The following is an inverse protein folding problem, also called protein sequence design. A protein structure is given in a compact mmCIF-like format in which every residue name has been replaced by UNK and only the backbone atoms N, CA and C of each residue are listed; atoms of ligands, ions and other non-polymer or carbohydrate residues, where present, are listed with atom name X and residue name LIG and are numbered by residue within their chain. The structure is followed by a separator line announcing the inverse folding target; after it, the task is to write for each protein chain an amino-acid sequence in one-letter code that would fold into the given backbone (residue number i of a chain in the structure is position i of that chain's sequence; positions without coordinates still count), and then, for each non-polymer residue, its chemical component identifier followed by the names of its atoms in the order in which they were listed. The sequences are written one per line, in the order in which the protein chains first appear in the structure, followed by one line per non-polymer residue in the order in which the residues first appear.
data_IF_854471682659
#
_entry.id   IF_854471682659
#
_cell.length_a   1.000
_cell.length_b   1.000
_cell.length_c   1.000
_cell.angle_alpha   90.00
_cell.angle_beta   90.00
_cell.angle_gamma   90.00
#
_symmetry.space_group_name_H-M   'P 1'
#
loop_
_entity.id
_entity.type
_entity.pdbx_description
1 polymer ?
#
# COMPACT_ATOMS: atom_id res chain seq x y z
N UNK A 1 23.97 32.97 60.19
CA UNK A 1 24.19 33.03 58.83
C UNK A 1 24.63 31.70 58.06
N UNK A 2 23.07 31.36 57.34
CA UNK A 2 22.26 30.06 57.00
C UNK A 2 23.29 30.12 55.42
N UNK A 3 24.21 28.49 55.42
CA UNK A 3 24.67 28.14 54.07
C UNK A 3 23.98 27.81 53.23
N UNK A 4 23.21 28.59 52.36
CA UNK A 4 22.16 28.14 51.26
C UNK A 4 22.79 27.96 50.14
N UNK A 5 23.65 27.66 49.91
CA UNK A 5 24.20 27.01 48.23
C UNK A 5 24.18 25.52 47.84
N UNK A 6 23.84 24.53 49.14
CA UNK A 6 23.81 23.16 48.26
C UNK A 6 22.82 22.16 48.16
N UNK A 7 21.86 23.02 47.43
CA UNK A 7 20.57 22.46 47.31
C UNK A 7 19.68 22.59 46.18
N UNK A 8 20.86 23.27 45.11
CA UNK A 8 20.20 23.37 43.56
C UNK A 8 20.89 22.35 42.66
N UNK A 9 21.85 21.85 43.13
CA UNK A 9 22.23 20.66 41.90
C UNK A 9 21.62 19.50 41.97
N UNK A 10 20.40 18.72 42.19
CA UNK A 10 19.54 18.04 42.13
C UNK A 10 18.26 17.86 41.82
N UNK A 11 18.00 19.09 40.97
CA UNK A 11 16.44 19.29 40.01
C UNK A 11 16.63 19.41 38.86
N UNK A 12 17.17 18.73 37.98
CA UNK A 12 17.34 18.95 36.81
C UNK A 12 18.28 17.40 36.40
N UNK A 13 17.86 16.22 36.35
CA UNK A 13 18.12 14.90 35.28
C UNK A 13 17.10 13.79 35.92
N UNK A 14 15.74 14.09 35.49
CA UNK A 14 14.69 12.61 34.82
C UNK A 14 13.74 12.93 34.18
N UNK A 15 13.75 13.33 32.50
CA UNK A 15 13.28 13.11 31.99
C UNK A 15 12.85 11.68 31.76
N UNK A 16 12.87 10.80 32.07
CA UNK A 16 12.54 9.28 31.57
C UNK A 16 11.84 9.18 30.18
N UNK A 17 12.66 9.49 29.58
CA UNK A 17 11.65 9.12 27.93
C UNK A 17 11.55 7.96 27.99
N UNK A 18 9.90 7.66 28.44
CA UNK A 18 9.99 6.08 28.27
C UNK A 18 9.76 5.89 26.66
N UNK A 19 10.54 5.19 26.24
CA UNK A 19 11.00 4.43 24.69
C UNK A 19 9.77 3.39 24.53
N UNK A 20 8.79 4.21 24.19
CA UNK A 20 7.51 3.09 24.24
C UNK A 20 7.80 1.96 23.41
N UNK A 21 8.65 1.03 24.05
CA UNK A 21 8.80 -0.44 23.41
C UNK A 21 7.63 -0.94 22.69
N UNK A 22 7.61 -0.81 21.54
CA UNK A 22 6.74 -1.24 20.78
C UNK A 22 6.51 -2.88 20.91
N UNK A 23 5.24 -3.74 21.24
CA UNK A 23 4.87 -5.00 20.96
C UNK A 23 5.21 -5.96 19.78
N UNK A 24 6.40 -5.65 19.42
CA UNK A 24 7.02 -6.00 18.10
C UNK A 24 6.20 -7.82 17.47
N UNK A 25 6.36 -8.25 18.41
CA UNK A 25 5.91 -10.27 18.74
C UNK A 25 5.07 -10.46 17.86
N UNK A 26 4.18 -9.42 17.27
CA UNK A 26 3.30 -9.58 16.15
C UNK A 26 3.67 -8.84 14.72
N UNK A 27 3.37 -9.66 13.58
CA UNK A 27 3.65 -8.85 12.29
C UNK A 27 3.21 -7.77 11.91
N UNK A 28 4.27 -7.13 11.36
CA UNK A 28 3.18 -5.75 10.58
C UNK A 28 4.21 -5.76 9.08
N UNK A 29 3.38 -4.68 8.64
CA UNK A 29 3.87 -4.47 7.07
C UNK A 29 4.20 -2.54 7.22
N UNK A 30 5.14 -3.02 6.60
CA UNK A 30 6.07 -1.54 5.49
C UNK A 30 5.77 -1.55 4.83
N UNK A 31 4.98 -0.72 3.96
CA UNK A 31 4.92 -0.36 2.58
C UNK A 31 5.87 0.40 2.36
N UNK A 32 6.23 0.50 0.68
CA UNK A 32 6.99 1.13 -0.04
C UNK A 32 5.75 2.92 0.15
N UNK A 33 4.86 2.30 -0.60
CA UNK A 33 3.50 3.30 -0.69
C UNK A 33 2.30 2.42 -0.46
N UNK A 34 1.45 2.96 0.17
CA UNK A 34 0.00 2.98 0.49
C UNK A 34 -1.04 3.35 -0.84
N UNK A 35 -0.36 3.96 -1.94
CA UNK A 35 -1.36 4.73 -2.39
C UNK A 35 -0.14 4.77 -4.55
N UNK A 36 -1.16 3.95 -5.23
CA UNK A 36 -0.36 4.04 -6.41
C UNK A 36 -1.17 4.57 -7.25
N UNK A 37 -0.26 6.22 -7.48
CA UNK A 37 -1.05 6.67 -9.19
C UNK A 37 -0.88 5.75 -11.04
N UNK A 38 -1.82 5.65 -11.53
CA UNK A 38 -1.80 5.17 -12.70
C UNK A 38 -1.18 6.47 -13.81
N UNK A 39 -1.64 7.80 -12.96
CA UNK A 39 -1.43 8.90 -13.63
C UNK A 39 -3.08 8.66 -14.92
N UNK A 40 -2.26 8.80 -16.10
CA UNK A 40 -3.14 9.02 -17.47
C UNK A 40 -3.23 7.92 -18.38
N UNK A 41 -3.87 6.62 -18.51
CA UNK A 41 -3.37 5.70 -19.19
C UNK A 41 -4.16 5.32 -20.30
N UNK A 42 -4.40 4.95 -21.52
CA UNK A 42 -4.69 4.94 -22.87
C UNK A 42 -5.89 3.57 -22.18
N UNK A 43 -6.20 3.99 -23.24
CA UNK A 43 -7.70 2.63 -23.11
C UNK A 43 -7.33 1.61 -23.35
N UNK A 44 -7.37 0.47 -22.42
CA UNK A 44 -6.87 -1.16 -22.95
C UNK A 44 -5.18 -1.23 -22.29
N UNK A 45 -4.82 -0.36 -21.66
CA UNK A 45 -2.91 -0.23 -21.14
C UNK A 45 -3.35 -1.14 -20.13
N UNK A 46 -1.92 -1.74 -19.86
CA UNK A 46 -0.98 -2.48 -18.88
C UNK A 46 -1.82 -2.24 -17.81
N UNK A 47 -2.76 -2.26 -16.85
CA UNK A 47 -3.77 -2.51 -15.44
C UNK A 47 -2.61 -3.19 -14.39
N UNK A 48 -1.72 -3.35 -14.40
CA UNK A 48 -0.54 -4.27 -13.35
C UNK A 48 0.16 -3.46 -12.58
N UNK A 49 -0.01 -2.88 -10.98
CA UNK A 49 1.05 -2.37 -10.54
C UNK A 49 0.74 -3.45 -9.59
N UNK A 50 2.06 -2.86 -8.74
CA UNK A 50 2.84 -4.23 -7.17
C UNK A 50 2.77 -3.26 -6.22
N UNK A 51 2.43 -3.40 -5.00
CA UNK A 51 2.60 -2.64 -3.95
C UNK A 51 3.70 -3.75 -2.86
N UNK A 52 5.19 -3.22 -2.69
CA UNK A 52 6.16 -3.86 -2.60
C UNK A 52 5.69 -3.28 -0.57
N UNK A 53 5.67 -4.21 0.25
CA UNK A 53 6.41 -4.02 1.46
C UNK A 53 7.31 -5.08 2.12
N UNK A 54 7.76 -4.62 3.23
CA UNK A 54 8.42 -5.86 4.18
C UNK A 54 7.77 -6.08 5.51
N UNK A 55 8.11 -7.35 5.73
CA UNK A 55 7.31 -7.58 7.74
C UNK A 55 9.03 -7.47 8.44
N UNK A 56 7.99 -6.17 9.24
CA UNK A 56 8.84 -5.44 9.82
C UNK A 56 8.32 -6.19 11.32
N UNK A 57 7.75 -7.07 11.46
CA UNK A 57 8.04 -7.65 13.24
C UNK A 57 8.59 -8.95 13.24
N UNK A 58 8.15 -9.12 14.29
CA UNK A 58 9.35 -11.09 15.16
C UNK A 58 8.42 -12.20 14.41
N UNK A 59 7.67 -12.49 13.92
CA UNK A 59 6.56 -13.49 13.66
C UNK A 59 6.55 -13.43 11.78
N UNK A 60 6.51 -14.77 11.42
CA UNK A 60 6.02 -14.42 9.90
C UNK A 60 4.42 -13.96 9.85
N UNK A 61 4.54 -12.91 8.47
CA UNK A 61 3.04 -12.84 8.11
C UNK A 61 2.61 -13.52 7.13
N UNK A 62 1.28 -13.26 7.49
CA UNK A 62 0.54 -14.43 6.68
C UNK A 62 -0.66 -13.62 5.80
N UNK A 63 -0.77 -13.14 4.27
CA UNK A 63 -1.79 -12.78 4.30
C UNK A 63 -2.81 -14.05 3.58
N UNK A 64 -3.72 -13.88 4.29
CA UNK A 64 -4.99 -14.73 4.06
C UNK A 64 -6.06 -14.65 2.92
N UNK A 65 -6.43 -13.39 2.77
CA UNK A 65 -7.28 -12.40 1.67
C UNK A 65 -6.81 -11.08 1.38
N UNK A 66 -7.01 -10.78 0.07
CA UNK A 66 -7.14 -9.47 -0.78
C UNK A 66 -7.96 -9.18 -1.47
N UNK A 67 -8.91 -7.93 -1.24
CA UNK A 67 -10.05 -7.87 -1.50
C UNK A 67 -10.38 -6.54 -2.23
N UNK A 68 -10.40 -6.05 -3.74
CA UNK A 68 -10.75 -5.61 -4.15
C UNK A 68 -12.52 -4.71 -3.81
N UNK A 69 -12.75 -3.54 -3.79
CA UNK A 69 -13.66 -2.47 -3.30
C UNK A 69 -14.98 -3.30 -4.81
N UNK A 70 -14.53 -3.44 -5.91
CA UNK A 70 -15.66 -3.43 -7.10
C UNK A 70 -14.85 -4.92 -8.05
N UNK A 71 -15.29 -5.56 -8.43
CA UNK A 71 -14.86 -6.72 -9.69
C UNK A 71 -14.12 -5.93 -10.91
N UNK A 72 -13.70 -4.89 -10.29
CA UNK A 72 -13.14 -3.67 -11.81
C UNK A 72 -11.03 -4.14 -11.39
N UNK A 73 -11.04 -4.68 -9.85
CA UNK A 73 -9.71 -4.73 -9.83
C UNK A 73 -9.40 -6.17 -8.78
N UNK A 74 -8.70 -6.65 -9.95
CA UNK A 74 -7.62 -8.07 -9.44
C UNK A 74 -6.80 -8.05 -8.86
N UNK A 75 -6.92 -8.54 -7.18
CA UNK A 75 -5.38 -8.79 -6.76
C UNK A 75 -4.75 -10.05 -6.59
N UNK A 76 -3.51 -10.17 -6.33
CA UNK A 76 -2.62 -11.14 -6.59
C UNK A 76 -2.26 -11.38 -5.12
N UNK A 77 -2.15 -12.05 -4.08
CA UNK A 77 -1.15 -12.12 -2.94
C UNK A 77 -0.40 -13.00 -3.32
N UNK A 78 1.23 -13.23 -2.19
CA UNK A 78 1.96 -14.06 -2.46
C UNK A 78 1.39 -15.27 -1.12
N UNK A 79 1.86 -16.82 -1.91
CA UNK A 79 1.43 -18.15 -1.26
C UNK A 79 2.14 -18.05 -0.07
N UNK A 80 3.21 -17.81 0.26
CA UNK A 80 3.87 -17.82 1.08
C UNK A 80 3.97 -17.13 2.31
N UNK A 81 3.98 -17.65 2.95
CA UNK A 81 4.51 -17.19 4.49
C UNK A 81 6.13 -15.72 4.16
N UNK A 82 5.58 -14.55 4.43
CA UNK A 82 7.00 -13.54 4.56
C UNK A 82 7.60 -13.72 5.92
N UNK A 83 8.83 -13.97 5.89
CA UNK A 83 9.44 -13.92 7.40
C UNK A 83 9.91 -12.44 8.02
N UNK A 84 10.10 -12.62 8.79
CA UNK A 84 10.95 -11.59 9.48
C UNK A 84 12.07 -10.53 8.61
N UNK A 85 12.06 -9.08 8.60
CA UNK A 85 12.91 -8.66 7.35
C UNK A 85 12.43 -8.79 6.14
N UNK A 86 11.62 -9.55 5.76
CA UNK A 86 11.53 -10.22 4.04
C UNK A 86 11.05 -9.18 3.73
N UNK A 87 10.71 -9.10 2.43
CA UNK A 87 9.89 -8.23 0.95
C UNK A 87 8.61 -9.12 0.84
N UNK A 88 7.57 -8.57 0.40
CA UNK A 88 6.55 -9.32 -0.13
C UNK A 88 5.77 -8.05 -1.13
N UNK A 89 5.60 -8.65 -1.94
CA UNK A 89 4.47 -8.19 -3.07
C UNK A 89 3.37 -8.10 -3.26
N UNK A 90 2.07 -7.43 -3.51
CA UNK A 90 0.45 -7.56 -3.45
C UNK A 90 0.74 -6.94 -4.97
N UNK A 91 0.34 -7.36 -6.05
CA UNK A 91 0.00 -7.40 -7.63
C UNK A 91 -1.47 -6.66 -7.50
N UNK A 92 -1.88 -5.57 -8.38
CA UNK A 92 -3.19 -5.40 -8.48
C UNK A 92 -3.67 -4.70 -9.95
N UNK A 93 -4.22 -5.98 -10.93
CA UNK A 93 -4.67 -5.48 -12.07
C UNK A 93 -5.86 -5.11 -12.68
N UNK A 94 -6.37 -3.38 -12.57
CA UNK A 94 -7.24 -2.76 -12.76
C UNK A 94 -7.71 -3.01 -14.12
N UNK A 95 -9.12 -3.08 -14.41
CA UNK A 95 -9.64 -3.27 -15.26
C UNK A 95 -9.77 -1.46 -16.15
N UNK A 96 -8.67 -1.58 -17.30
CA UNK A 96 -7.94 -0.20 -18.62
C UNK A 96 -8.81 -0.12 -20.01
N UNK A 97 -9.99 -0.89 -19.71
CA UNK A 97 -10.97 -0.66 -20.72
C UNK A 97 -12.19 -0.18 -19.87
N UNK A 98 -12.15 0.82 -19.05
CA UNK A 98 -13.36 1.70 -18.31
C UNK A 98 -12.58 2.88 -18.15
N UNK A 99 -13.20 3.89 -19.48
CA UNK A 99 -12.84 5.23 -19.56
C UNK A 99 -13.15 6.01 -17.99
N UNK A 100 -12.50 6.99 -18.34
CA UNK A 100 -12.77 8.23 -16.72
C UNK A 100 -11.74 7.79 -15.42
N UNK A 101 -12.19 8.51 -14.98
CA UNK A 101 -11.35 8.42 -13.37
C UNK A 101 -11.76 7.09 -12.60
N UNK A 102 -10.34 6.76 -11.77
CA UNK A 102 -10.75 5.94 -11.16
C UNK A 102 -10.05 5.79 -9.49
N UNK A 103 -10.59 5.55 -8.38
CA UNK A 103 -10.04 5.73 -7.04
C UNK A 103 -10.12 4.46 -6.33
N UNK A 104 -9.77 3.17 -5.78
CA UNK A 104 -10.02 2.25 -5.68
C UNK A 104 -9.15 1.28 -4.34
N UNK A 105 -9.55 1.30 -3.53
CA UNK A 105 -9.19 0.32 -2.38
C UNK A 105 -9.42 -0.68 -2.62
N UNK A 106 -7.99 -1.34 -1.94
CA UNK A 106 -7.88 -3.11 -1.76
C UNK A 106 -7.60 -3.06 0.12
N UNK A 107 -8.70 -3.94 0.25
CA UNK A 107 -7.78 -4.30 1.96
C UNK A 107 -7.55 -6.08 2.01
N UNK A 108 -6.72 -5.85 2.60
CA UNK A 108 -5.55 -7.33 3.08
C UNK A 108 -5.58 -7.63 4.31
N UNK A 109 -6.15 -9.03 4.41
CA UNK A 109 -6.65 -9.56 5.36
C UNK A 109 -5.48 -10.66 6.08
N UNK A 110 -4.94 -10.32 7.17
CA UNK A 110 -3.44 -11.03 8.19
C UNK A 110 -3.66 -11.54 9.31
N UNK A 111 -2.85 -11.70 9.60
CA UNK A 111 -2.34 -12.23 10.95
C UNK A 111 -1.23 -11.37 11.81
N UNK A 112 -1.44 -9.45 11.00
CA UNK A 112 -0.32 -9.09 11.54
C UNK A 112 -1.28 -8.30 12.47
N UNK A 113 -0.42 -6.84 13.45
CA UNK A 113 -0.56 -6.29 14.29
C UNK A 113 -2.24 -5.50 13.54
N UNK A 114 -2.57 -5.01 12.54
CA UNK A 114 -3.22 -4.44 12.18
C UNK A 114 -3.81 -5.62 11.43
N UNK A 115 -5.29 -6.54 11.36
CA UNK A 115 -5.65 -8.01 10.65
C UNK A 115 -5.58 -7.43 9.33
N UNK A 116 -6.77 -6.19 9.26
CA UNK A 116 -7.01 -5.35 8.03
C UNK A 116 -6.35 -4.37 7.66
N UNK A 117 -5.32 -4.16 6.83
CA UNK A 117 -4.44 -3.36 5.96
C UNK A 117 -5.58 -2.71 4.63
N UNK A 118 -5.36 -1.35 4.30
CA UNK A 118 -5.83 -1.00 3.13
C UNK A 118 -4.76 0.11 1.98
N UNK A 119 -4.88 -0.57 1.00
CA UNK A 119 -4.05 0.53 0.19
C UNK A 119 -4.96 0.73 -1.05
N UNK A 120 -4.29 1.74 -1.49
CA UNK A 120 -4.92 2.59 -3.06
C UNK A 120 -4.70 2.39 -4.06
N UNK A 121 -5.02 2.30 -5.07
CA UNK A 121 -5.46 2.91 -6.76
C UNK A 121 -5.79 3.95 -7.13
N UNK A 122 -5.37 4.92 -7.84
CA UNK A 122 -6.00 5.75 -8.37
C UNK A 122 -5.47 5.68 -10.08
N UNK A 123 -5.99 6.90 -10.78
CA UNK A 123 -5.96 7.04 -12.16
C UNK A 123 -7.08 7.91 -12.99
N UNK A 124 -6.65 7.66 -14.59
CA UNK A 124 -7.66 8.39 -15.08
C UNK A 124 -7.26 7.01 -16.63
N UNK A 125 -8.15 6.39 -16.51
CA UNK A 125 -8.39 6.14 -18.06
C UNK A 125 -8.96 7.19 -19.45
N UNK A 126 -8.03 6.92 -20.67
CA UNK A 126 -8.49 8.11 -21.52
C UNK A 126 -9.48 7.25 -22.28
N UNK A 127 -10.74 8.40 -23.02
CA UNK A 127 -11.20 8.09 -23.52
C UNK A 127 -11.20 7.96 -25.22
N UNK A 128 -11.20 6.51 -25.80
CA UNK A 128 -10.90 7.23 -27.53
C UNK A 128 -11.57 8.04 -27.99
N UNK A 129 -11.31 9.00 -29.06
CA UNK A 129 -11.93 10.01 -29.18
C UNK A 129 -12.53 9.48 -31.21
N UNK A 130 -13.68 9.78 -31.31
CA UNK A 130 -14.14 9.19 -32.50
C UNK A 130 -13.39 9.21 -33.82
N UNK A 131 -12.00 9.98 -33.91
CA UNK A 131 -11.18 10.34 -34.75
C UNK A 131 -10.80 8.47 -34.91
N UNK A 132 -10.21 7.98 -34.11
CA UNK A 132 -9.58 6.87 -34.16
C UNK A 132 -10.59 5.67 -34.43
N UNK A 133 -11.43 5.95 -33.84
CA UNK A 133 -12.12 4.53 -34.34
C UNK A 133 -12.83 4.80 -36.02
N UNK A 134 -12.55 5.81 -36.67
CA UNK A 134 -13.24 5.93 -38.04
C UNK A 134 -12.11 6.04 -38.96
N UNK A 135 -10.31 5.82 -37.92
CA UNK A 135 -9.47 5.10 -38.82
C UNK A 135 -9.18 4.33 -39.05
N UNK A 136 -9.65 3.20 -37.83
CA UNK A 136 -9.61 2.14 -37.78
C UNK A 136 -10.77 1.28 -38.81
N UNK A 137 -11.90 1.98 -38.84
CA UNK A 137 -12.76 1.50 -39.60
C UNK A 137 -12.75 1.29 -41.40
N UNK A 138 -11.93 2.54 -41.52
CA UNK A 138 -11.31 2.84 -43.32
C UNK A 138 -9.66 1.68 -43.48
N UNK A 139 -9.48 1.44 -42.49
CA UNK A 139 -8.05 0.28 -42.93
C UNK A 139 -8.83 -1.68 -42.98
N UNK A 140 -10.25 -1.68 -43.20
CA UNK A 140 -10.39 -2.99 -43.08
C UNK A 140 -10.61 -3.34 -44.94
N UNK A 141 -11.26 -2.59 -45.32
CA UNK A 141 -11.75 -2.40 -46.55
C UNK A 141 -10.79 -2.94 -47.59
N UNK A 142 -9.06 -2.49 -47.22
CA UNK A 142 -8.18 -2.90 -48.69
C UNK A 142 -7.55 -3.77 -48.17
#
# INVERSE_FOLDING_TARGET
MKNLHTFIIFLFFSSISFAQEADDSKPAFKFITETINYGKITLGANGVRVFEFTNIGKSPLIITRVQASCGCTVPKKPDQPIMPGEKGEIEVAYDTKRPGGFSKAITIFSNAKNERKMVKIKGYVEKTTSLEKKKSMLSEDN
#
